data_IF_553798434875
#
_entry.id   IF_553798434875
#
_cell.length_a   1.000
_cell.length_b   1.000
_cell.length_c   1.000
_cell.angle_alpha   90.00
_cell.angle_beta   90.00
_cell.angle_gamma   90.00
#
_symmetry.space_group_name_H-M   'P 1'
#
loop_
_entity.id
_entity.type
_entity.pdbx_description
1 polymer ?
#
# COMPACT_ATOMS: atom_id res chain seq x y z
N UNK A 1 10.27 13.12 18.88
CA UNK A 1 9.44 13.19 17.64
C UNK A 1 10.01 11.93 17.31
N UNK A 2 9.10 11.33 16.42
CA UNK A 2 9.29 9.87 16.04
C UNK A 2 9.83 10.17 14.35
N UNK A 3 10.61 9.52 13.81
CA UNK A 3 11.34 9.91 12.42
C UNK A 3 9.75 9.63 11.78
N UNK A 4 10.21 10.42 10.32
CA UNK A 4 9.48 10.01 9.61
C UNK A 4 9.29 8.30 9.19
N UNK A 5 8.35 7.94 9.03
CA UNK A 5 8.68 6.27 8.45
C UNK A 5 8.17 6.61 6.96
N UNK A 6 9.65 5.53 6.30
CA UNK A 6 9.68 6.11 5.01
C UNK A 6 8.31 5.05 4.81
N UNK A 7 7.81 6.04 3.50
CA UNK A 7 6.40 4.63 3.22
C UNK A 7 7.18 3.20 2.73
N UNK A 8 6.48 2.64 2.91
CA UNK A 8 6.49 1.11 2.87
C UNK A 8 6.00 0.15 1.46
N UNK A 9 6.92 -0.23 0.49
CA UNK A 9 6.43 -1.51 0.11
C UNK A 9 7.19 -2.70 -0.10
N UNK A 10 6.79 -3.83 -0.08
CA UNK A 10 7.14 -5.11 0.52
C UNK A 10 7.80 -5.94 -0.74
N UNK A 11 8.14 -5.39 -2.03
CA UNK A 11 8.58 -6.33 -2.71
C UNK A 11 9.67 -5.80 -3.64
N UNK A 12 10.87 -6.48 -3.64
CA UNK A 12 12.34 -5.95 -4.74
C UNK A 12 11.79 -5.32 -6.24
N UNK A 13 10.68 -6.42 -6.55
CA UNK A 13 10.08 -6.68 -8.18
C UNK A 13 9.22 -5.24 -8.04
N UNK A 14 8.96 -4.61 -7.36
CA UNK A 14 8.75 -2.82 -7.48
C UNK A 14 10.09 -1.86 -8.44
N UNK A 15 11.22 -2.25 -8.60
CA UNK A 15 12.29 -1.74 -9.03
C UNK A 15 12.02 -1.24 -10.15
N UNK A 16 11.49 -2.13 -10.98
CA UNK A 16 11.31 -1.67 -12.60
C UNK A 16 10.53 -1.11 -12.63
N UNK A 17 9.40 -1.01 -12.22
CA UNK A 17 7.99 -0.07 -12.03
C UNK A 17 8.62 1.52 -11.32
N UNK A 18 8.81 1.44 -10.64
CA UNK A 18 9.15 2.95 -10.13
C UNK A 18 10.50 3.67 -11.27
N UNK A 19 11.50 2.73 -11.91
CA UNK A 19 12.04 3.91 -12.91
C UNK A 19 11.92 3.42 -14.27
N UNK A 20 10.59 2.97 -14.13
CA UNK A 20 10.27 2.86 -15.70
C UNK A 20 9.41 4.57 -16.13
N UNK A 21 9.62 5.18 -15.55
CA UNK A 21 9.46 6.69 -16.28
C UNK A 21 8.16 7.08 -16.05
N UNK A 22 7.02 6.21 -16.33
CA UNK A 22 5.64 6.21 -15.55
C UNK A 22 5.10 7.25 -14.46
N UNK A 23 3.97 7.69 -14.63
CA UNK A 23 3.93 8.75 -13.61
C UNK A 23 3.24 8.21 -12.61
N UNK A 24 3.78 7.55 -11.23
CA UNK A 24 3.19 6.73 -10.29
C UNK A 24 2.83 7.55 -8.87
N UNK A 25 1.40 7.15 -8.21
CA UNK A 25 1.31 7.35 -7.46
C UNK A 25 1.10 6.08 -6.46
N UNK A 26 1.66 6.61 -5.16
CA UNK A 26 2.56 5.31 -4.42
C UNK A 26 1.35 5.72 -2.64
N UNK A 27 0.53 4.08 -2.98
CA UNK A 27 -0.18 4.40 -1.47
C UNK A 27 0.33 3.20 -0.49
N UNK A 28 1.17 3.98 0.62
CA UNK A 28 2.25 3.16 1.65
C UNK A 28 1.27 2.53 2.39
N UNK A 29 1.28 1.72 3.20
CA UNK A 29 1.34 1.27 4.85
C UNK A 29 0.89 1.87 5.77
N UNK A 30 2.02 2.97 5.85
CA UNK A 30 1.67 4.00 6.19
C UNK A 30 0.40 5.44 6.23
N UNK A 31 0.17 5.51 4.85
CA UNK A 31 -1.09 5.96 5.15
C UNK A 31 -2.33 5.47 4.90
N UNK A 32 -2.22 3.76 5.01
CA UNK A 32 -3.63 3.16 5.37
C UNK A 32 -3.50 2.77 6.31
N UNK A 33 -2.43 2.85 7.47
CA UNK A 33 -2.49 3.06 9.13
C UNK A 33 -3.63 4.42 9.36
N UNK A 34 -3.85 5.21 8.70
CA UNK A 34 -4.87 6.52 9.16
C UNK A 34 -6.19 6.06 8.60
N UNK A 35 -6.13 4.48 8.23
CA UNK A 35 -7.51 4.24 7.56
C UNK A 35 -8.43 3.16 8.43
N UNK A 36 -7.58 3.08 9.69
CA UNK A 36 -8.47 1.70 10.10
C UNK A 36 -9.83 1.19 10.14
N UNK A 37 -10.45 0.27 9.76
CA UNK A 37 -12.22 0.33 10.20
C UNK A 37 -12.29 0.30 11.74
N UNK A 38 -13.48 1.09 11.64
CA UNK A 38 -13.69 1.25 13.42
C UNK A 38 -14.99 0.77 13.43
N UNK A 39 -15.77 0.77 14.62
CA UNK A 39 -17.23 0.06 15.06
C UNK A 39 -18.11 1.19 14.01
N UNK A 40 -18.02 2.48 14.32
CA UNK A 40 -18.61 3.10 14.01
C UNK A 40 -19.16 3.30 11.84
N UNK A 41 -18.11 2.43 11.80
CA UNK A 41 -18.32 2.37 10.15
C UNK A 41 -19.06 1.08 9.85
N UNK A 42 -18.75 0.21 10.56
CA UNK A 42 -19.21 -1.47 10.62
C UNK A 42 -20.65 -1.20 10.73
N UNK A 43 -21.35 -0.24 11.59
CA UNK A 43 -22.58 -0.42 11.83
C UNK A 43 -23.03 0.53 11.04
N UNK A 44 -22.71 1.36 10.42
CA UNK A 44 -22.84 2.53 9.93
C UNK A 44 -22.88 1.44 8.26
N UNK A 45 -22.04 0.71 7.82
CA UNK A 45 -22.19 -0.16 6.98
C UNK A 45 -23.56 -0.98 7.03
N UNK A 46 -23.32 -1.67 8.33
CA UNK A 46 -24.62 -2.58 8.66
C UNK A 46 -25.70 -2.23 8.13
N UNK A 47 -26.05 -1.12 8.33
CA UNK A 47 -27.52 -0.35 8.18
C UNK A 47 -27.82 0.78 6.27
N UNK A 48 -26.20 0.47 5.48
CA UNK A 48 -26.30 0.67 4.32
C UNK A 48 -26.04 -0.06 3.26
N UNK A 49 -27.03 -1.44 3.33
CA UNK A 49 -26.95 -2.34 2.60
C UNK A 49 -27.90 -2.15 1.44
N UNK A 50 -28.42 -1.61 1.25
CA UNK A 50 -29.91 -1.45 0.59
C UNK A 50 -29.60 -2.24 -1.30
N UNK A 51 -28.83 -2.28 -1.31
CA UNK A 51 -28.26 -2.60 -3.17
C UNK A 51 -27.47 -4.91 -2.44
N UNK A 52 -27.23 -5.42 -3.80
CA UNK A 52 -26.88 -6.56 -3.48
C UNK A 52 -25.21 -6.61 -3.22
N UNK A 53 -25.15 -5.53 -4.02
CA UNK A 53 -23.46 -5.04 -3.88
C UNK A 53 -23.22 -4.70 -2.56
N UNK A 54 -23.42 -4.24 -1.86
CA UNK A 54 -23.74 -3.59 -0.66
C UNK A 54 -23.55 -4.66 0.70
N UNK A 55 -24.60 -5.77 0.08
CA UNK A 55 -24.80 -6.93 1.08
C UNK A 55 -23.84 -7.76 1.06
N UNK A 56 -23.11 -7.94 -0.07
CA UNK A 56 -22.06 -8.79 -0.67
C UNK A 56 -21.09 -8.38 0.18
N UNK A 57 -20.85 -7.25 0.02
CA UNK A 57 -19.35 -6.89 0.25
C UNK A 57 -19.45 -6.37 2.06
N UNK A 58 -20.59 -6.21 2.86
CA UNK A 58 -21.01 -6.35 4.28
C UNK A 58 -20.54 -7.42 4.66
N UNK A 59 -21.13 -9.23 3.88
CA UNK A 59 -20.72 -10.38 4.21
C UNK A 59 -18.85 -10.58 3.76
N UNK A 60 -18.89 -10.12 3.17
CA UNK A 60 -17.58 -10.57 2.68
C UNK A 60 -15.85 -10.13 3.65
N UNK A 61 -16.53 -8.72 4.10
CA UNK A 61 -16.24 -7.71 5.41
C UNK A 61 -16.19 -8.83 6.93
N UNK A 62 -17.61 -9.31 7.00
CA UNK A 62 -17.74 -10.03 7.99
C UNK A 62 -17.32 -11.05 8.16
N UNK A 63 -16.84 -12.29 6.86
CA UNK A 63 -16.42 -13.22 6.76
C UNK A 63 -15.01 -13.57 6.86
N UNK A 64 -14.41 -12.58 6.84
CA UNK A 64 -12.99 -11.96 7.36
C UNK A 64 -12.41 -12.45 8.57
N UNK A 65 -13.57 -11.65 9.67
CA UNK A 65 -13.63 -12.62 11.28
C UNK A 65 -13.73 -13.71 11.77
N UNK A 66 -14.89 -13.95 10.70
CA UNK A 66 -15.23 -15.72 11.44
C UNK A 66 -14.32 -17.07 11.64
N UNK A 67 -13.06 -16.54 11.10
CA UNK A 67 -11.65 -17.11 11.57
C UNK A 67 -10.96 -16.64 13.00
N UNK A 68 -11.57 -15.84 13.27
CA UNK A 68 -10.26 -14.99 14.38
C UNK A 68 -11.62 -14.48 16.05
N UNK A 69 -10.76 -15.41 16.88
CA UNK A 69 -11.66 -15.52 18.30
C UNK A 69 -11.25 -14.12 18.52
N UNK A 70 -11.80 -13.03 18.92
CA UNK A 70 -12.41 -12.09 19.85
C UNK A 70 -12.81 -10.81 19.34
N UNK A 71 -13.11 -10.00 19.96
CA UNK A 71 -14.17 -8.61 20.11
C UNK A 71 -13.04 -7.92 19.38
N UNK A 72 -12.12 -7.73 18.82
CA UNK A 72 -11.03 -6.52 18.63
C UNK A 72 -10.83 -6.65 17.21
N UNK A 73 -12.26 -7.12 16.29
CA UNK A 73 -12.01 -6.75 15.10
C UNK A 73 -12.15 -5.95 14.47
N UNK A 74 -12.37 -4.89 15.04
CA UNK A 74 -12.39 -3.15 14.99
C UNK A 74 -11.37 -2.54 14.81
N UNK A 75 -10.04 -2.78 15.41
CA UNK A 75 -8.53 -2.05 15.55
C UNK A 75 -7.64 -3.21 14.65
N UNK A 76 -8.11 -3.70 13.66
CA UNK A 76 -7.12 -4.53 13.05
C UNK A 76 -7.19 -4.75 11.42
N UNK A 77 -8.30 -4.42 10.86
CA UNK A 77 -8.48 -4.42 9.65
C UNK A 77 -8.65 -3.19 9.10
N UNK A 78 -7.89 -3.13 7.98
CA UNK A 78 -7.39 -2.05 6.82
C UNK A 78 -8.07 -2.29 5.77
N UNK A 79 -9.11 -1.12 4.79
CA UNK A 79 -9.08 -1.24 3.57
C UNK A 79 -8.05 -0.98 2.54
N UNK A 80 -6.83 -1.83 2.41
CA UNK A 80 -5.27 -1.38 1.95
C UNK A 80 -5.81 -0.68 0.23
N UNK A 81 -6.28 -1.95 -0.63
CA UNK A 81 -6.34 -1.91 -1.90
C UNK A 81 -8.35 -1.59 -2.37
N UNK A 82 -9.39 -0.79 -1.39
CA UNK A 82 -9.89 -0.41 -1.80
C UNK A 82 -9.67 1.33 -1.31
N UNK A 83 -8.76 1.43 -0.65
CA UNK A 83 -8.41 2.79 -0.23
C UNK A 83 -7.44 3.59 -1.53
N UNK A 84 -6.45 2.58 -2.15
CA UNK A 84 -5.92 2.66 -3.34
C UNK A 84 -6.40 2.97 -4.49
N UNK A 85 -7.65 1.90 -4.76
CA UNK A 85 -8.63 2.29 -5.59
C UNK A 85 -8.89 3.70 -5.87
N UNK A 86 -10.28 3.55 -4.51
CA UNK A 86 -10.27 5.43 -4.22
C UNK A 86 -9.47 6.50 -4.73
N UNK A 87 -8.14 6.56 -4.07
CA UNK A 87 -7.29 7.04 -4.60
C UNK A 87 -6.86 6.95 -5.89
N UNK A 88 -6.69 5.84 -6.57
CA UNK A 88 -6.89 6.16 -8.42
C UNK A 88 -7.81 6.63 -9.09
N UNK A 89 -9.22 6.68 -8.57
CA UNK A 89 -10.13 6.62 -9.26
C UNK A 89 -10.96 8.75 -8.70
N UNK A 90 -10.68 9.01 -7.63
CA UNK A 90 -10.71 10.31 -7.33
C UNK A 90 -9.43 11.19 -8.42
N UNK A 91 -8.07 10.49 -8.48
CA UNK A 91 -7.09 11.20 -9.26
C UNK A 91 -7.47 11.09 -10.55
N UNK A 92 -8.09 10.16 -11.57
CA UNK A 92 -8.39 9.89 -12.76
C UNK A 92 -9.60 11.74 -12.46
N UNK A 93 -10.69 11.42 -11.48
CA UNK A 93 -11.52 12.04 -11.69
C UNK A 93 -10.87 14.22 -11.85
N UNK A 94 -10.31 13.83 -11.08
CA UNK A 94 -9.62 15.62 -10.57
C UNK A 94 -8.85 16.28 -11.62
N UNK A 95 -8.04 15.16 -12.45
CA UNK A 95 -7.57 15.56 -13.69
C UNK A 95 -8.25 15.45 -14.82
N UNK A 96 -9.54 15.19 -14.74
CA UNK A 96 -10.09 15.34 -16.11
C UNK A 96 -11.43 16.69 -15.47
N UNK A 97 -11.12 16.87 -14.64
CA UNK A 97 -11.56 18.40 -14.13
C UNK A 97 -10.99 19.37 -13.89
N UNK A 98 -9.62 19.29 -14.14
CA UNK A 98 -8.49 20.46 -14.20
C UNK A 98 -8.55 20.86 -12.57
N UNK A 99 -8.90 19.50 -11.25
CA UNK A 99 -8.80 20.33 -10.24
C UNK A 99 -6.91 19.51 -9.59
N UNK A 100 -6.67 20.20 -8.70
CA UNK A 100 -5.60 19.57 -8.50
C UNK A 100 -5.58 18.87 -6.99
N UNK A 101 -4.74 17.54 -6.80
CA UNK A 101 -5.10 17.02 -5.66
C UNK A 101 -6.14 15.52 -5.97
N UNK A 102 -6.43 14.99 -4.47
CA UNK A 102 -7.34 14.11 -4.16
C UNK A 102 -8.07 14.10 -3.29
N UNK A 103 -9.50 13.28 -3.61
CA UNK A 103 -10.44 13.36 -2.30
C UNK A 103 -10.40 13.04 -1.16
N UNK A 104 -9.56 11.79 -1.01
CA UNK A 104 -9.70 10.89 -0.45
C UNK A 104 -8.27 10.93 0.45
N UNK A 105 -7.31 10.69 -0.51
CA UNK A 105 -5.83 10.88 0.79
C UNK A 105 -4.85 12.25 0.47
N UNK A 106 -4.04 12.50 1.55
CA UNK A 106 -3.59 13.64 1.27
C UNK A 106 -1.89 13.41 0.08
N UNK A 107 -1.42 14.24 -0.90
CA UNK A 107 -0.88 13.52 -1.78
C UNK A 107 0.33 14.46 -2.26
N UNK A 108 1.69 14.10 -1.17
CA UNK A 108 3.11 14.75 -1.64
C UNK A 108 3.63 14.26 -2.74
N UNK A 109 4.56 15.20 -3.47
CA UNK A 109 5.73 14.21 -4.14
C UNK A 109 7.03 14.55 -3.50
N UNK A 110 7.31 12.97 -3.52
CA UNK A 110 9.11 12.87 -2.88
C UNK A 110 9.83 11.95 -3.62
N UNK A 111 10.94 11.92 -3.33
CA UNK A 111 12.14 11.47 -3.96
C UNK A 111 12.47 10.19 -3.10
N UNK A 112 11.84 8.94 -3.82
CA UNK A 112 11.99 7.79 -3.00
C UNK A 112 12.98 7.25 -3.89
N UNK A 113 13.30 5.38 -3.80
CA UNK A 113 14.00 4.82 -4.28
C UNK A 113 13.58 3.12 -3.42
N UNK A 114 13.79 2.23 -4.13
CA UNK A 114 13.49 0.66 -3.61
C UNK A 114 14.54 0.38 -3.33
N UNK A 115 14.76 -0.13 -1.89
CA UNK A 115 15.74 -1.19 -1.51
C UNK A 115 15.73 -2.02 -2.04
N UNK A 116 16.81 -2.58 -3.13
CA UNK A 116 16.87 -3.87 -3.80
C UNK A 116 17.80 -4.79 -3.06
N UNK A 117 19.03 -4.36 -2.29
CA UNK A 117 19.57 -5.34 -1.20
C UNK A 117 20.19 -4.86 -0.12
N UNK A 118 20.93 -5.63 0.69
CA UNK A 118 21.43 -5.16 1.73
C UNK A 118 22.53 -5.43 2.08
N UNK A 119 23.37 -4.22 2.78
CA UNK A 119 24.78 -4.37 3.12
C UNK A 119 24.98 -6.01 3.90
N UNK A 120 26.38 -6.14 3.55
CA UNK A 120 27.61 -5.50 2.92
C UNK A 120 27.38 -5.60 0.92
N UNK A 121 27.15 -4.22 0.82
CA UNK A 121 26.88 -3.79 -1.15
C UNK A 121 28.36 -4.34 -1.61
N UNK A 122 28.53 -5.20 -2.40
CA UNK A 122 29.38 -5.60 -3.41
C UNK A 122 29.89 -6.91 -2.97
N UNK A 123 29.13 -7.83 -2.11
CA UNK A 123 29.31 -8.94 -1.80
C UNK A 123 28.25 -9.86 -2.38
N UNK A 124 28.84 -10.74 -3.73
CA UNK A 124 27.92 -11.96 -4.42
C UNK A 124 27.92 -12.88 -4.06
N UNK A 125 26.84 -13.32 -3.45
CA UNK A 125 26.71 -14.60 -2.99
C UNK A 125 25.74 -15.55 -3.86
N UNK A 126 24.87 -14.80 -4.52
CA UNK A 126 24.28 -15.32 -5.56
C UNK A 126 22.55 -15.33 -5.50
N UNK A 127 22.62 -14.62 -4.05
CA UNK A 127 21.24 -14.39 -3.69
C UNK A 127 20.55 -13.04 -4.61
N UNK A 128 20.82 -12.24 -5.56
CA UNK A 128 20.23 -11.03 -5.97
C UNK A 128 20.57 -11.43 -7.75
N UNK A 129 19.16 -11.18 -7.95
CA UNK A 129 19.08 -11.85 -9.30
C UNK A 129 18.92 -10.68 -10.34
N UNK A 130 19.62 -9.56 -9.80
CA UNK A 130 20.01 -8.39 -10.61
C UNK A 130 21.32 -8.47 -11.55
N UNK A 131 22.17 -8.84 -10.74
CA UNK A 131 23.48 -9.19 -10.49
C UNK A 131 23.53 -10.57 -10.98
N UNK A 132 23.92 -11.00 -12.50
CA UNK A 132 24.23 -12.61 -12.90
C UNK A 132 26.51 -12.43 -12.58
N UNK A 133 26.60 -13.56 -12.61
CA UNK A 133 27.99 -13.83 -11.90
C UNK A 133 29.23 -13.88 -13.73
N UNK A 134 28.38 -13.43 -14.76
CA UNK A 134 29.04 -13.46 -16.17
C UNK A 134 27.91 -12.06 -16.77
N UNK A 135 27.26 -11.70 -16.14
CA UNK A 135 26.30 -10.65 -17.13
C UNK A 135 26.59 -9.43 -16.71
N UNK A 136 26.38 -8.60 -17.43
CA UNK A 136 26.18 -6.69 -17.48
C UNK A 136 24.61 -6.55 -16.49
N UNK A 137 25.12 -6.28 -15.25
CA UNK A 137 23.88 -5.64 -14.08
C UNK A 137 22.49 -5.81 -15.26
N UNK A 138 21.31 -6.19 -14.43
CA UNK A 138 20.22 -5.37 -15.31
C UNK A 138 19.84 -4.04 -14.75
N UNK A 139 19.43 -3.00 -15.59
CA UNK A 139 18.81 -2.10 -15.40
C UNK A 139 19.70 -1.06 -15.58
N UNK A 140 20.83 -1.22 -15.94
CA UNK A 140 22.37 -0.40 -16.23
C UNK A 140 22.55 -0.35 -14.57
N UNK A 141 22.36 -0.94 -13.69
CA UNK A 141 23.13 -1.07 -12.48
C UNK A 141 24.46 -0.91 -12.31
N UNK A 142 25.07 -0.24 -11.12
CA UNK A 142 26.40 -0.40 -11.28
C UNK A 142 27.00 -1.65 -10.15
N UNK A 143 27.62 -1.99 -10.70
CA UNK A 143 28.05 -3.22 -10.07
C UNK A 143 29.14 -2.66 -8.47
N UNK A 144 28.92 -3.24 -7.96
CA UNK A 144 29.65 -2.96 -6.29
C UNK A 144 28.83 -1.72 -5.67
N UNK A 145 27.63 -1.38 -6.52
CA UNK A 145 27.08 -0.03 -5.84
C UNK A 145 26.02 -0.84 -4.67
N UNK A 146 24.94 0.54 -4.08
CA UNK A 146 23.96 0.37 -3.43
C UNK A 146 23.12 -0.76 -3.78
N UNK A 147 22.85 -1.04 -4.96
CA UNK A 147 21.79 -2.18 -5.24
C UNK A 147 22.60 -3.77 -5.29
N UNK A 148 23.74 -4.09 -4.97
CA UNK A 148 24.54 -5.34 -5.51
C UNK A 148 24.82 -6.04 -4.01
N UNK A 149 23.88 -6.06 -2.92
CA UNK A 149 24.06 -6.95 -1.98
C UNK A 149 23.10 -7.81 -1.79
N UNK A 150 23.15 -8.45 -0.64
CA UNK A 150 22.34 -10.08 -0.49
C UNK A 150 20.25 -9.14 -1.16
N UNK A 151 19.84 -10.40 -0.94
CA UNK A 151 18.20 -10.12 -1.42
C UNK A 151 18.04 -11.17 -0.34
N UNK A 152 16.54 -10.97 0.18
CA UNK A 152 15.98 -12.38 1.20
C UNK A 152 15.78 -13.32 0.09
N UNK A 153 16.23 -14.58 0.03
CA UNK A 153 15.57 -15.71 -0.59
C UNK A 153 14.20 -16.57 0.04
N UNK A 154 14.08 -16.49 1.14
CA UNK A 154 13.08 -16.81 2.02
C UNK A 154 12.61 -16.23 3.21
N UNK A 155 11.88 -16.76 4.12
CA UNK A 155 10.91 -16.30 5.43
C UNK A 155 12.50 -17.19 6.13
N UNK A 156 12.94 -18.42 6.16
CA UNK A 156 14.31 -18.73 6.72
C UNK A 156 15.62 -18.64 6.41
N UNK A 157 15.36 -17.16 5.51
CA UNK A 157 16.81 -16.26 5.06
C UNK A 157 17.71 -16.14 6.57
N UNK A 158 18.77 -16.99 6.64
CA UNK A 158 19.67 -17.22 7.75
C UNK A 158 20.64 -15.78 7.65
N UNK A 159 21.19 -15.22 6.70
CA UNK A 159 21.44 -13.87 5.92
C UNK A 159 20.41 -12.50 6.76
N UNK A 160 19.15 -12.60 6.37
CA UNK A 160 18.42 -11.97 6.96
C UNK A 160 17.53 -12.35 8.56
N UNK A 161 17.56 -13.47 8.85
CA UNK A 161 17.14 -13.95 10.71
C UNK A 161 18.57 -12.77 11.37
N UNK A 162 17.94 -12.60 12.82
CA UNK A 162 18.74 -11.53 13.89
C UNK A 162 18.34 -12.67 14.78
N UNK A 163 19.44 -13.65 15.46
CA UNK A 163 19.08 -14.29 16.70
C UNK A 163 18.34 -13.76 18.27
N UNK A 164 16.97 -14.22 18.50
CA UNK A 164 16.46 -13.67 19.68
C UNK A 164 15.94 -12.25 19.06
N UNK A 165 15.49 -12.17 18.14
CA UNK A 165 14.67 -10.99 17.33
C UNK A 165 13.87 -11.28 16.75
N UNK A 166 12.29 -10.78 16.84
CA UNK A 166 11.18 -11.21 15.86
C UNK A 166 11.20 -10.21 14.73
N UNK A 167 12.28 -9.52 14.43
CA UNK A 167 12.22 -8.65 13.30
C UNK A 167 13.70 -9.28 12.35
N UNK A 168 13.57 -9.47 11.40
CA UNK A 168 14.75 -9.35 10.43
C UNK A 168 15.48 -8.38 10.28
N UNK A 169 16.78 -8.55 9.25
CA UNK A 169 17.84 -6.74 9.49
C UNK A 169 17.96 -7.04 8.21
N UNK A 170 16.77 -7.36 7.07
CA UNK A 170 16.75 -7.24 5.61
C UNK A 170 15.47 -6.19 5.24
N UNK A 171 15.76 -5.64 4.51
CA UNK A 171 15.06 -4.23 3.85
C UNK A 171 14.72 -4.30 2.75
N UNK A 172 15.06 -5.60 1.90
CA UNK A 172 14.90 -5.62 0.55
C UNK A 172 13.35 -5.71 0.19
N UNK A 173 13.06 -4.96 -0.69
CA UNK A 173 12.01 -4.30 -1.25
C UNK A 173 11.17 -3.17 -0.59
N UNK A 174 12.14 -2.58 0.73
CA UNK A 174 11.43 -1.35 1.65
C UNK A 174 11.56 -0.25 0.80
N UNK A 175 10.42 0.91 0.66
CA UNK A 175 10.75 2.27 0.10
C UNK A 175 11.54 3.18 0.87
N UNK A 176 12.60 4.01 0.41
CA UNK A 176 13.39 4.82 1.21
C UNK A 176 13.09 6.22 0.37
N UNK A 177 13.03 7.16 1.54
CA UNK A 177 13.09 8.61 1.12
C UNK A 177 14.41 8.91 0.84
N UNK A 178 15.08 9.78 0.03
CA UNK A 178 16.50 9.54 -0.43
C UNK A 178 16.83 11.44 -1.62
N UNK A 179 18.09 11.87 -1.60
CA UNK A 179 18.48 12.83 -2.05
C UNK A 179 19.13 12.53 -2.99
N UNK A 180 19.68 11.21 -3.37
CA UNK A 180 20.74 11.27 -4.42
C UNK A 180 19.77 10.90 -5.46
N UNK A 181 21.38 10.71 -6.92
CA UNK A 181 20.62 10.40 -8.12
C UNK A 181 19.66 9.16 -8.59
N UNK A 182 19.81 8.31 -7.25
CA UNK A 182 18.22 6.85 -7.38
C UNK A 182 17.87 6.93 -6.55
N UNK A 183 16.84 8.24 -6.64
CA UNK A 183 15.77 8.48 -6.39
C UNK A 183 15.00 8.76 -7.19
N UNK A 184 13.35 8.54 -7.54
CA UNK A 184 12.54 8.75 -7.82
C UNK A 184 11.71 9.68 -8.05
N UNK A 185 11.34 10.94 -7.94
CA UNK A 185 10.48 11.80 -8.05
C UNK A 185 8.87 11.54 -8.02
N UNK A 186 7.92 10.87 -7.25
CA UNK A 186 6.63 9.99 -7.42
C UNK A 186 5.66 10.94 -6.37
N UNK A 187 4.43 10.80 -6.96
CA UNK A 187 3.25 11.04 -5.68
C UNK A 187 3.15 9.97 -4.51
N UNK A 188 2.47 10.24 -3.66
CA UNK A 188 3.27 9.05 -2.51
C UNK A 188 1.78 9.63 -1.58
N UNK A 189 0.74 9.13 -0.96
CA UNK A 189 -0.07 9.41 -0.04
C UNK A 189 0.64 9.63 1.27
N UNK A 190 0.23 10.40 1.82
CA UNK A 190 0.88 10.38 3.64
C UNK A 190 0.12 10.37 4.38
N UNK A 191 -1.44 10.53 3.84
CA UNK A 191 -2.48 9.85 4.75
C UNK A 191 -3.89 10.25 4.53
N UNK A 192 -4.86 9.97 5.04
CA UNK A 192 -6.20 10.15 4.41
C UNK A 192 -6.64 11.33 5.05
N UNK A 193 -7.81 11.76 4.53
CA UNK A 193 -8.61 13.16 4.57
C UNK A 193 -9.62 12.46 5.73
N UNK A 194 -10.27 13.62 6.84
CA UNK A 194 -11.33 13.55 7.53
C UNK A 194 -12.28 13.74 6.41
N UNK A 195 -13.31 13.01 7.15
CA UNK A 195 -14.49 13.38 6.67
C UNK A 195 -14.65 14.86 6.36
N UNK A 196 -15.35 15.73 5.67
CA UNK A 196 -16.00 16.90 4.99
C UNK A 196 -16.63 17.24 6.49
N UNK A 197 -17.70 16.62 6.71
CA UNK A 197 -18.49 16.38 7.51
C UNK A 197 -18.39 16.01 9.20
N UNK A 198 -18.30 16.86 9.69
CA UNK A 198 -17.59 16.82 10.95
C UNK A 198 -18.65 15.90 11.79
N UNK A 199 -20.17 15.93 11.39
CA UNK A 199 -21.23 15.35 12.16
C UNK A 199 -21.18 13.85 11.96
N UNK A 200 -20.75 13.64 10.66
CA UNK A 200 -20.67 12.30 10.10
C UNK A 200 -20.04 11.21 11.33
N UNK A 201 -20.93 9.97 11.73
CA UNK A 201 -20.17 9.21 12.50
C UNK A 201 -19.16 8.42 11.58
N UNK A 202 -18.84 8.64 10.07
CA UNK A 202 -17.98 8.21 9.42
C UNK A 202 -16.57 9.36 9.58
N UNK A 203 -15.46 9.03 10.28
CA UNK A 203 -14.05 9.72 10.18
C UNK A 203 -13.61 10.30 9.66
N UNK A 204 -13.49 9.62 8.05
CA UNK A 204 -12.95 9.76 6.49
C UNK A 204 -13.50 9.83 5.62
N UNK A 205 -13.31 10.88 4.54
CA UNK A 205 -14.01 11.05 3.42
C UNK A 205 -13.86 9.69 2.72
N UNK A 206 -13.17 8.53 2.37
CA UNK A 206 -13.30 7.94 2.04
C UNK A 206 -14.29 6.92 2.15
N UNK A 207 -14.60 6.65 3.23
CA UNK A 207 -15.77 5.68 3.86
C UNK A 207 -16.95 6.25 3.40
N UNK A 208 -17.62 7.65 3.65
CA UNK A 208 -18.66 8.07 3.31
C UNK A 208 -19.04 7.68 1.99
N UNK A 209 -17.87 7.82 0.66
CA UNK A 209 -18.21 7.95 -0.37
C UNK A 209 -17.98 6.21 -0.79
N UNK A 210 -17.37 5.58 -0.32
CA UNK A 210 -17.51 4.15 -0.17
C UNK A 210 -18.48 3.51 0.24
N UNK A 211 -19.81 3.94 1.39
CA UNK A 211 -20.67 3.68 1.43
C UNK A 211 -21.48 4.29 0.48
N UNK A 212 -22.04 5.26 0.35
CA UNK A 212 -22.63 6.02 -0.79
C UNK A 212 -22.81 5.00 -2.19
N UNK A 213 -21.34 5.12 -2.83
CA UNK A 213 -21.04 3.95 -4.06
C UNK A 213 -21.78 2.62 -4.20
N UNK A 214 -21.85 2.30 -2.80
CA UNK A 214 -22.24 0.82 -2.71
C UNK A 214 -23.82 0.80 -2.68
N UNK A 215 -24.46 1.97 -2.60
CA UNK A 215 -25.50 2.11 -2.54
C UNK A 215 -26.62 2.27 -3.84
N UNK A 216 -25.52 3.37 -4.69
CA UNK A 216 -25.74 3.22 -5.88
C UNK A 216 -26.10 2.55 -7.13
N UNK A 217 -27.23 2.44 -8.20
CA UNK A 217 -27.52 0.82 -8.51
C UNK A 217 -26.69 0.99 -9.92
N UNK A 218 -25.59 1.75 -10.34
CA UNK A 218 -24.49 1.71 -11.11
C UNK A 218 -22.89 1.14 -10.78
N UNK A 219 -22.75 0.12 -10.18
CA UNK A 219 -21.86 0.01 -9.38
C UNK A 219 -20.85 -1.16 -10.29
N UNK A 220 -20.60 -1.28 -11.54
CA UNK A 220 -20.18 -2.46 -12.35
C UNK A 220 -18.58 -2.44 -11.96
N UNK A 221 -17.72 -1.49 -11.72
CA UNK A 221 -16.86 -1.18 -11.29
C UNK A 221 -16.18 -1.39 -9.88
N UNK A 222 -17.20 -0.97 -9.11
CA UNK A 222 -16.63 -1.12 -7.21
C UNK A 222 -16.82 -2.79 -6.77
N UNK A 223 -17.96 -3.32 -7.43
CA UNK A 223 -18.15 -4.70 -6.83
C UNK A 223 -17.33 -5.84 -7.69
N UNK A 224 -16.80 -5.87 -8.47
CA UNK A 224 -15.77 -6.40 -9.27
C UNK A 224 -13.99 -6.35 -8.10
N UNK A 225 -13.87 -4.85 -7.89
CA UNK A 225 -12.44 -4.46 -7.74
C UNK A 225 -12.22 -5.05 -5.97
N UNK A 226 -13.62 -4.99 -5.16
CA UNK A 226 -14.17 -5.25 -4.07
C UNK A 226 -13.87 -7.00 -3.73
N UNK A 227 -14.42 -7.42 -4.93
CA UNK A 227 -14.69 -9.13 -4.61
C UNK A 227 -13.16 -9.77 -4.93
N UNK A 228 -12.65 -9.19 -5.83
CA UNK A 228 -11.21 -9.52 -5.66
C UNK A 228 -9.77 -9.36 -5.10
N UNK A 229 -10.27 -8.10 -4.17
CA UNK A 229 -8.87 -7.60 -3.03
C UNK A 229 -9.49 -8.47 -1.88
N UNK A 230 -10.69 -8.72 -1.23
CA UNK A 230 -11.52 -9.08 -0.47
C UNK A 230 -10.78 -10.55 0.25
N UNK A 231 -10.97 -10.97 -1.51
CA UNK A 231 -10.89 -12.74 -1.58
C UNK A 231 -8.79 -12.92 -1.60
N UNK A 232 -8.28 -12.09 -2.00
CA UNK A 232 -6.74 -12.14 -1.65
C UNK A 232 -5.97 -11.66 -0.63
N UNK A 233 -7.11 -11.21 0.18
CA UNK A 233 -6.78 -10.53 1.86
C UNK A 233 -6.95 -11.51 3.15
N UNK A 234 -7.78 -12.64 2.20
CA UNK A 234 -8.32 -14.16 3.39
C UNK A 234 -7.66 -14.85 3.18
#
# INVERSE_FOLDING_TARGET
MPPPTSPTIVSPSAYPVFYSGISITLVPLDATNTIPINEEFFYEFQRHQSTYEAQYCFKALKMAPDTWFNDQFYTSYFMWDSFTSGVAISSMRNDKNGKFGNDFAQLEYMNVTVVTSNKPYGVHDGSNPLFKVRGTPKFGLKRDGVHSGHVQTGITDSFCSVKGSNKGRCEDGYTKEVSGPEAVHIRVATGAKPNVDKYSPLDREFFKSFLDLSEDSQPKFFALFLFYLIKLSL
#
